data_IF_547819683814
#
_entry.id   IF_547819683814
#
_cell.length_a   1.000
_cell.length_b   1.000
_cell.length_c   1.000
_cell.angle_alpha   90.00
_cell.angle_beta   90.00
_cell.angle_gamma   90.00
#
_symmetry.space_group_name_H-M   'P 1'
#
loop_
_entity.id
_entity.type
_entity.pdbx_description
1 polymer ?
#
# COMPACT_ATOMS: atom_id res chain seq x y z
N UNK A 1 -23.87 2.89 -2.58
CA UNK A 1 -22.81 3.55 -2.96
C UNK A 1 -22.60 4.32 -4.28
N UNK A 2 -22.61 5.62 -4.47
CA UNK A 2 -22.22 6.14 -5.51
C UNK A 2 -21.16 5.95 -6.52
N UNK A 3 -21.66 4.75 -7.72
CA UNK A 3 -20.74 4.40 -8.77
C UNK A 3 -20.56 5.93 -9.45
N UNK A 4 -18.75 5.54 -9.75
CA UNK A 4 -18.51 6.85 -10.91
C UNK A 4 -19.15 6.92 -12.17
N UNK A 5 -20.05 5.57 -12.29
CA UNK A 5 -20.74 5.33 -13.52
C UNK A 5 -22.25 6.20 -13.59
N UNK A 6 -22.52 6.51 -12.33
CA UNK A 6 -23.88 6.95 -11.82
C UNK A 6 -23.97 8.32 -11.45
N UNK A 7 -22.24 8.83 -11.20
CA UNK A 7 -22.87 10.56 -10.94
C UNK A 7 -22.90 11.23 -12.15
N UNK A 8 -23.90 12.27 -12.31
CA UNK A 8 -24.01 13.59 -12.94
C UNK A 8 -22.93 14.77 -12.54
N UNK A 9 -21.87 14.56 -13.66
CA UNK A 9 -20.69 15.83 -13.39
C UNK A 9 -20.68 15.83 -14.36
N UNK A 10 -21.22 16.25 -15.11
CA UNK A 10 -21.46 17.16 -16.65
C UNK A 10 -21.08 18.89 -16.28
N UNK A 11 -20.40 19.78 -16.65
CA UNK A 11 -20.40 20.95 -16.68
C UNK A 11 -19.93 21.14 -15.02
N UNK A 12 -19.84 20.46 -14.19
CA UNK A 12 -19.20 20.22 -12.94
C UNK A 12 -17.63 20.77 -13.01
N UNK A 13 -17.09 21.68 -11.39
CA UNK A 13 -15.47 21.63 -11.27
C UNK A 13 -16.03 19.88 -10.13
N UNK A 14 -15.16 18.86 -10.04
CA UNK A 14 -14.95 18.01 -9.19
C UNK A 14 -13.63 17.87 -8.95
N UNK A 15 -13.80 18.54 -7.30
CA UNK A 15 -12.29 17.63 -6.50
C UNK A 15 -11.90 16.44 -6.45
N UNK A 16 -10.34 16.22 -7.03
CA UNK A 16 -10.44 14.76 -7.58
C UNK A 16 -9.23 14.51 -6.07
N UNK A 17 -9.37 13.89 -4.88
CA UNK A 17 -8.29 13.51 -4.02
C UNK A 17 -7.69 12.63 -4.47
N UNK A 18 -6.51 12.30 -5.38
CA UNK A 18 -5.49 11.64 -5.96
C UNK A 18 -3.98 10.88 -4.70
N UNK A 19 -3.87 9.43 -5.24
CA UNK A 19 -2.50 9.45 -4.41
C UNK A 19 -1.79 9.56 -5.78
N UNK A 20 -0.69 10.46 -5.67
CA UNK A 20 0.50 10.98 -6.46
C UNK A 20 1.87 11.12 -5.60
N UNK A 21 1.78 10.75 -4.70
CA UNK A 21 3.04 10.20 -3.91
C UNK A 21 4.01 9.11 -4.53
N UNK A 22 4.73 10.04 -5.41
CA UNK A 22 5.80 9.33 -6.40
C UNK A 22 7.20 9.65 -5.62
N UNK A 23 8.19 8.23 -6.14
CA UNK A 23 9.39 8.82 -5.60
C UNK A 23 10.19 9.45 -6.18
N UNK A 24 10.67 10.59 -5.87
CA UNK A 24 11.71 11.88 -6.83
C UNK A 24 12.65 11.84 -5.97
N UNK A 25 13.34 11.95 -7.02
CA UNK A 25 14.87 12.30 -6.69
C UNK A 25 15.73 13.02 -7.34
N UNK A 26 16.40 14.23 -6.54
CA UNK A 26 16.41 15.50 -7.26
C UNK A 26 15.39 15.97 -8.56
N UNK A 27 14.33 16.43 -8.15
CA UNK A 27 13.20 16.74 -8.69
C UNK A 27 12.51 15.64 -10.28
N UNK A 28 13.13 14.39 -10.23
CA UNK A 28 13.05 13.20 -11.21
C UNK A 28 12.11 12.08 -10.83
N UNK A 29 11.22 11.82 -11.19
CA UNK A 29 10.29 10.71 -11.04
C UNK A 29 10.70 9.35 -11.46
N UNK A 30 11.47 8.60 -10.38
CA UNK A 30 11.65 7.25 -10.45
C UNK A 30 10.70 6.55 -11.02
N UNK A 31 9.69 6.70 -9.99
CA UNK A 31 8.30 5.31 -10.74
C UNK A 31 7.42 6.29 -11.00
N UNK A 32 6.28 6.07 -11.81
CA UNK A 32 5.26 6.96 -12.05
C UNK A 32 3.82 6.32 -11.96
N UNK A 33 4.03 5.33 -11.49
CA UNK A 33 2.99 3.89 -11.36
C UNK A 33 1.84 4.50 -10.66
N UNK A 34 2.01 5.38 -9.63
CA UNK A 34 0.93 6.04 -8.71
C UNK A 34 0.07 6.89 -9.47
N UNK A 35 0.97 7.57 -10.26
CA UNK A 35 0.36 8.17 -11.86
C UNK A 35 -0.75 7.75 -12.68
N UNK A 36 0.46 6.67 -12.69
CA UNK A 36 -0.86 6.04 -13.96
C UNK A 36 -2.18 5.07 -13.21
N UNK A 37 -1.80 4.78 -12.10
CA UNK A 37 -3.23 4.10 -11.39
C UNK A 37 -4.43 4.89 -11.76
N UNK A 38 -4.12 6.54 -11.09
CA UNK A 38 -5.29 7.19 -11.25
C UNK A 38 -5.69 7.80 -12.46
N UNK A 39 -4.78 7.38 -13.81
CA UNK A 39 -5.86 7.94 -14.88
C UNK A 39 -6.72 7.34 -15.52
N UNK A 40 -7.36 6.36 -15.11
CA UNK A 40 -8.91 5.70 -15.05
C UNK A 40 -9.79 6.16 -14.54
N UNK A 41 -9.72 7.13 -13.06
CA UNK A 41 -10.77 8.02 -12.99
C UNK A 41 -10.60 9.41 -13.54
N UNK A 42 -9.31 9.79 -13.87
CA UNK A 42 -9.42 10.85 -14.30
C UNK A 42 -10.23 10.93 -15.29
N UNK A 43 -9.64 9.95 -16.06
CA UNK A 43 -10.14 10.16 -18.04
C UNK A 43 -11.63 9.82 -17.71
N UNK A 44 -12.29 9.09 -17.16
CA UNK A 44 -13.64 9.05 -16.78
C UNK A 44 -14.26 10.11 -16.45
N UNK A 45 -13.94 11.10 -15.74
CA UNK A 45 -14.12 12.32 -15.20
C UNK A 45 -14.56 13.32 -16.20
N UNK A 46 -13.18 13.35 -17.14
CA UNK A 46 -13.23 14.59 -18.49
C UNK A 46 -14.25 13.79 -19.47
N UNK A 47 -13.89 12.00 -19.38
CA UNK A 47 -15.21 11.87 -20.48
C UNK A 47 -16.89 12.18 -20.25
N UNK A 48 -16.96 12.25 -19.12
CA UNK A 48 -18.21 13.07 -18.48
C UNK A 48 -18.25 14.16 -18.08
N UNK A 49 -17.32 15.52 -19.02
CA UNK A 49 -17.68 17.01 -19.46
C UNK A 49 -17.45 17.64 -18.30
N UNK A 50 -16.74 17.01 -17.06
CA UNK A 50 -15.88 17.53 -15.95
C UNK A 50 -14.92 18.15 -15.80
N UNK A 51 -15.08 19.61 -15.08
CA UNK A 51 -13.33 19.97 -15.04
C UNK A 51 -13.05 19.29 -13.53
N UNK A 52 -11.62 19.17 -13.29
CA UNK A 52 -10.77 19.17 -12.27
C UNK A 52 -10.30 19.93 -11.75
N UNK A 53 -10.40 19.83 -10.39
CA UNK A 53 -9.19 20.45 -9.46
C UNK A 53 -8.56 19.01 -8.70
N UNK A 54 -7.64 18.76 -9.05
CA UNK A 54 -6.92 17.53 -8.63
C UNK A 54 -5.63 17.84 -7.62
N UNK A 55 -6.09 17.16 -6.25
CA UNK A 55 -5.40 17.46 -5.28
C UNK A 55 -4.32 16.34 -4.55
N UNK A 56 -3.06 15.97 -4.22
CA UNK A 56 -2.37 15.29 -3.80
C UNK A 56 -1.37 15.52 -2.45
N UNK A 57 -0.64 14.43 -2.04
CA UNK A 57 0.27 15.03 -1.28
C UNK A 57 1.40 14.00 -1.57
N UNK A 58 2.86 14.38 -1.63
CA UNK A 58 3.83 13.95 -1.84
C UNK A 58 5.20 14.05 -0.14
N UNK A 59 5.62 13.02 -0.03
CA UNK A 59 6.13 13.01 1.35
C UNK A 59 5.59 13.20 2.45
N UNK A 60 6.55 13.56 3.40
CA UNK A 60 6.10 14.07 4.86
C UNK A 60 6.73 15.65 4.87
N UNK A 61 6.20 16.38 4.61
CA UNK A 61 6.28 18.13 4.63
C UNK A 61 6.34 18.51 6.46
N UNK A 62 5.25 17.95 6.94
CA UNK A 62 5.35 18.45 7.84
C UNK A 62 4.15 19.68 8.27
N UNK A 63 3.77 20.47 7.30
CA UNK A 63 2.82 21.68 6.97
C UNK A 63 3.72 22.55 6.60
N UNK A 64 4.80 22.56 6.38
CA UNK A 64 6.11 23.70 5.43
C UNK A 64 6.16 23.19 4.31
N UNK A 65 6.07 24.05 3.24
CA UNK A 65 6.14 23.99 2.29
C UNK A 65 8.18 24.01 1.93
N UNK A 66 7.92 22.99 1.01
CA UNK A 66 9.17 22.00 0.92
C UNK A 66 9.66 22.07 -1.24
N UNK A 67 10.49 23.31 -1.51
CA UNK A 67 10.71 22.89 -3.06
C UNK A 67 10.80 21.31 -3.43
N UNK A 68 11.63 20.69 -2.99
CA UNK A 68 11.97 19.19 -3.20
C UNK A 68 10.60 18.18 -3.22
N UNK A 69 9.52 18.66 -2.25
CA UNK A 69 8.44 17.71 -2.01
C UNK A 69 7.06 18.74 -3.18
N UNK A 70 7.41 19.20 -4.26
CA UNK A 70 6.92 20.56 -4.86
C UNK A 70 5.86 19.01 -5.76
N UNK A 71 4.94 19.25 -6.71
CA UNK A 71 4.42 18.57 -6.91
C UNK A 71 4.21 18.96 -8.40
N UNK A 72 4.92 20.12 -8.90
CA UNK A 72 4.95 20.72 -10.64
C UNK A 72 5.95 19.49 -11.48
N UNK A 73 6.75 18.94 -10.81
CA UNK A 73 7.26 18.12 -11.71
C UNK A 73 5.95 16.25 -11.79
N UNK A 74 5.16 16.52 -11.00
CA UNK A 74 3.84 15.74 -11.06
C UNK A 74 2.89 16.05 -12.12
N UNK A 75 2.63 17.45 -11.91
CA UNK A 75 1.88 17.94 -12.81
C UNK A 75 2.37 18.07 -14.66
N UNK A 76 3.61 18.14 -14.66
CA UNK A 76 4.49 17.57 -16.11
C UNK A 76 4.16 16.34 -16.18
N UNK A 77 4.47 15.33 -15.82
CA UNK A 77 4.10 14.01 -16.14
C UNK A 77 2.40 13.42 -16.50
N UNK A 78 1.94 14.23 -15.47
CA UNK A 78 0.59 13.62 -15.84
C UNK A 78 0.24 14.35 -17.17
N UNK A 79 0.39 15.57 -17.41
CA UNK A 79 -0.12 16.48 -18.74
C UNK A 79 0.87 15.38 -19.79
N UNK A 80 1.91 15.08 -19.61
CA UNK A 80 2.40 13.88 -20.79
C UNK A 80 1.80 12.57 -20.96
N UNK A 81 1.54 12.24 -19.74
CA UNK A 81 0.26 11.02 -20.18
C UNK A 81 -0.82 11.06 -20.28
N UNK A 82 -1.41 12.48 -20.23
CA UNK A 82 -2.89 12.53 -20.61
C UNK A 82 -3.24 13.24 -22.32
N UNK A 83 -1.74 13.60 -22.17
CA UNK A 83 -1.72 13.83 -23.78
C UNK A 83 -2.31 15.58 -23.56
N UNK A 84 -2.58 15.84 -22.77
CA UNK A 84 -3.23 17.61 -22.47
C UNK A 84 -2.90 18.24 -21.08
N UNK A 85 -3.04 19.40 -21.60
CA UNK A 85 -2.37 20.90 -20.73
C UNK A 85 -3.01 20.23 -19.16
N UNK A 86 -2.08 20.03 -18.21
CA UNK A 86 -2.15 20.21 -16.45
C UNK A 86 -1.93 21.78 -15.83
N UNK A 87 -2.55 22.51 -15.98
CA UNK A 87 -2.52 24.08 -15.18
C UNK A 87 -2.00 23.50 -13.74
N UNK A 88 -0.80 24.22 -13.78
CA UNK A 88 -0.57 23.74 -12.11
C UNK A 88 -0.19 25.13 -11.04
N UNK A 89 -1.11 25.03 -10.27
CA UNK A 89 -1.36 26.19 -8.98
C UNK A 89 -0.23 25.84 -7.92
N UNK A 90 0.95 26.76 -7.53
CA UNK A 90 2.04 26.74 -6.94
C UNK A 90 1.33 26.95 -5.26
N UNK A 91 -0.07 27.07 -5.31
CA UNK A 91 -0.68 27.22 -4.02
C UNK A 91 -1.92 25.89 -3.96
N UNK A 92 -2.14 25.68 -2.67
CA UNK A 92 -3.45 24.92 -2.25
C UNK A 92 -4.65 25.82 -2.16
N UNK A 93 -5.01 26.86 -1.36
CA UNK A 93 -5.65 27.71 -1.05
C UNK A 93 -5.48 28.77 -1.15
N UNK A 94 -6.41 29.73 -1.07
CA UNK A 94 -6.53 31.17 -1.71
C UNK A 94 -7.24 31.79 -2.80
N UNK A 95 -7.29 33.65 -2.85
CA UNK A 95 -8.10 33.42 -3.81
C UNK A 95 -7.27 33.46 -5.00
N UNK A 96 -6.03 33.10 -5.45
CA UNK A 96 -5.51 32.88 -6.94
C UNK A 96 -5.75 31.48 -7.17
N UNK A 97 -5.94 30.47 -6.27
CA UNK A 97 -6.43 29.26 -6.49
C UNK A 97 -7.86 29.40 -7.04
N UNK A 98 -8.67 29.75 -6.12
CA UNK A 98 -10.27 30.44 -6.23
C UNK A 98 -10.22 30.59 -7.57
N UNK A 99 -9.71 31.98 -8.06
CA UNK A 99 -10.30 32.15 -9.46
C UNK A 99 -9.55 31.07 -10.63
N UNK A 100 -8.71 30.67 -10.28
CA UNK A 100 -8.17 29.30 -11.29
C UNK A 100 -8.86 28.10 -11.62
N UNK A 101 -9.80 27.98 -10.23
CA UNK A 101 -10.60 26.78 -10.13
C UNK A 101 -12.29 27.37 -10.99
N UNK A 102 -12.24 28.30 -10.72
CA UNK A 102 -13.54 29.16 -11.16
C UNK A 102 -13.79 29.41 -12.81
N UNK A 103 -12.01 29.83 -13.41
CA UNK A 103 -12.24 29.60 -14.96
C UNK A 103 -11.75 28.55 -15.52
N UNK A 104 -12.11 27.50 -14.88
CA UNK A 104 -12.13 26.23 -15.90
C UNK A 104 -12.53 26.02 -16.49
N UNK A 105 -12.95 25.21 -17.75
CA UNK A 105 -13.50 25.26 -18.83
C UNK A 105 -14.11 23.54 -18.54
N UNK A 106 -15.09 23.01 -19.24
CA UNK A 106 -15.39 21.24 -19.59
C UNK A 106 -13.96 20.80 -19.43
N UNK A 107 -13.34 19.72 -19.31
CA UNK A 107 -12.15 19.12 -19.52
C UNK A 107 -11.07 19.32 -19.55
N UNK A 108 -10.69 20.98 -18.47
CA UNK A 108 -9.98 21.02 -18.48
C UNK A 108 -9.12 20.68 -16.80
N UNK A 109 -8.24 20.51 -16.41
CA UNK A 109 -7.37 20.31 -14.96
C UNK A 109 -6.54 21.17 -14.55
N UNK A 110 -6.31 21.73 -13.34
CA UNK A 110 -5.71 21.86 -12.16
C UNK A 110 -5.27 21.38 -11.03
N UNK A 111 -4.05 21.09 -11.32
CA UNK A 111 -3.20 20.39 -10.03
C UNK A 111 -2.76 21.35 -9.17
N UNK A 112 -3.31 21.43 -8.06
CA UNK A 112 -2.81 22.01 -6.20
C UNK A 112 -1.39 21.53 -6.53
N UNK A 113 -0.47 22.34 -5.55
CA UNK A 113 0.43 22.24 -4.79
C UNK A 113 -0.06 21.26 -3.80
N UNK A 114 1.80 20.72 -3.11
CA UNK A 114 1.17 19.48 -2.31
C UNK A 114 0.36 19.90 -0.95
N UNK A 115 -0.62 19.39 -1.08
CA UNK A 115 -1.80 19.85 0.02
C UNK A 115 -1.25 19.38 1.58
N UNK A 116 -0.42 18.91 2.00
CA UNK A 116 0.67 18.80 2.93
C UNK A 116 1.68 19.70 3.15
N UNK A 117 1.76 20.31 2.68
CA UNK A 117 2.44 22.16 3.09
C UNK A 117 1.32 22.80 3.60
N UNK A 118 0.09 22.62 3.52
CA UNK A 118 -1.04 22.66 4.63
C UNK A 118 -0.53 22.42 5.96
N UNK A 119 -0.67 23.18 7.19
CA UNK A 119 -0.65 22.49 8.68
C UNK A 119 -2.03 21.73 8.65
N UNK A 120 -2.74 22.45 8.53
CA UNK A 120 -4.26 21.75 8.60
C UNK A 120 -4.67 21.00 7.90
N UNK A 121 -4.10 20.52 7.07
CA UNK A 121 -4.57 19.05 6.28
C UNK A 121 -3.69 18.06 7.10
N UNK A 122 -3.40 18.22 8.15
CA UNK A 122 -2.59 16.55 9.14
C UNK A 122 -3.29 17.18 10.56
N UNK A 123 -3.80 18.13 10.24
CA UNK A 123 -4.10 18.76 11.65
C UNK A 123 -4.59 17.32 12.70
N UNK A 124 -4.21 17.51 14.00
CA UNK A 124 -5.07 16.47 14.99
C UNK A 124 -6.68 17.22 15.78
N UNK A 125 -6.26 18.70 15.46
CA UNK A 125 -7.65 19.68 15.86
C UNK A 125 -8.82 19.02 14.55
N UNK A 126 -9.34 18.68 15.21
CA UNK A 126 -11.08 18.77 14.23
C UNK A 126 -11.26 20.49 13.89
N UNK A 127 -11.10 21.25 14.79
CA UNK A 127 -11.67 22.48 13.95
C UNK A 127 -10.70 23.17 12.66
N UNK A 128 -9.29 23.18 13.09
CA UNK A 128 -8.56 22.98 11.85
C UNK A 128 -8.72 22.64 10.55
N UNK A 129 -8.93 21.20 10.74
CA UNK A 129 -8.58 20.33 9.81
C UNK A 129 -10.51 20.70 8.94
N UNK A 130 -11.75 21.03 9.90
CA UNK A 130 -13.09 21.37 8.93
C UNK A 130 -12.85 22.96 8.38
N UNK A 131 -12.42 24.19 8.75
CA UNK A 131 -11.96 25.04 8.30
C UNK A 131 -11.31 24.78 7.41
N UNK A 132 -9.89 24.34 6.93
CA UNK A 132 -9.49 23.93 5.84
C UNK A 132 -10.35 23.34 4.77
N UNK A 133 -10.62 22.56 4.99
CA UNK A 133 -12.01 21.27 4.40
C UNK A 133 -12.89 22.46 3.86
N UNK A 134 -13.25 23.70 4.47
CA UNK A 134 -14.53 24.80 4.18
C UNK A 134 -13.58 25.28 2.73
N UNK A 135 -12.60 25.81 3.11
CA UNK A 135 -11.58 26.58 2.00
C UNK A 135 -11.67 25.71 1.01
N UNK A 136 -11.15 24.08 1.04
CA UNK A 136 -10.91 23.52 -0.27
C UNK A 136 -12.77 23.24 -0.79
N UNK A 137 -13.54 23.02 0.02
CA UNK A 137 -14.74 22.81 -0.87
C UNK A 137 -15.42 24.05 -1.81
N UNK A 138 -14.79 25.29 -1.01
CA UNK A 138 -15.43 26.23 -2.52
C UNK A 138 -14.73 26.18 -3.99
N UNK A 139 -13.35 24.89 -4.22
CA UNK A 139 -12.98 24.88 -5.11
C UNK A 139 -13.86 24.14 -5.98
N UNK A 140 -14.91 23.28 -5.70
CA UNK A 140 -15.44 22.05 -6.68
C UNK A 140 -17.08 21.78 -6.49
N UNK A 141 -17.89 21.23 -6.83
CA UNK A 141 -19.31 21.32 -6.84
C UNK A 141 -19.63 19.67 -6.24
N UNK A 142 -18.34 19.21 -6.54
CA UNK A 142 -18.40 17.75 -6.79
C UNK A 142 -17.43 17.10 -5.77
N UNK A 143 -17.04 15.96 -4.94
CA UNK A 143 -15.79 15.59 -4.33
C UNK A 143 -15.70 13.93 -5.13
N UNK A 144 -14.38 13.28 -5.46
CA UNK A 144 -14.02 12.24 -5.26
C UNK A 144 -13.17 11.69 -4.91
N UNK A 145 -12.56 10.45 -3.81
CA UNK A 145 -11.91 9.99 -3.34
C UNK A 145 -11.08 9.04 -4.30
N UNK A 146 -10.25 9.13 -4.09
CA UNK A 146 -9.00 8.06 -5.24
C UNK A 146 -7.55 8.05 -5.07
N UNK A 147 -7.26 8.37 -3.55
CA UNK A 147 -6.44 8.15 -3.12
C UNK A 147 -6.13 7.26 -1.95
N UNK A 148 -6.22 5.81 -2.15
CA UNK A 148 -6.62 4.97 -1.43
C UNK A 148 -5.05 5.27 -0.09
N UNK A 149 -4.18 5.22 -0.39
CA UNK A 149 -3.01 4.76 0.25
C UNK A 149 -3.09 6.08 1.54
N UNK A 150 -4.24 7.22 1.22
CA UNK A 150 -4.41 8.28 2.63
C UNK A 150 -5.78 7.79 3.21
N UNK A 151 -6.44 7.11 3.03
CA UNK A 151 -7.95 6.99 3.82
C UNK A 151 -7.79 5.73 5.36
N UNK A 152 -6.73 5.75 5.04
CA UNK A 152 -6.49 5.10 6.72
C UNK A 152 -6.32 6.70 7.57
N UNK A 153 -6.14 7.51 7.23
CA UNK A 153 -5.87 8.73 7.82
C UNK A 153 -6.88 9.86 8.08
N UNK A 154 -7.23 10.38 8.99
CA UNK A 154 -8.12 11.53 9.02
C UNK A 154 -7.62 12.78 8.73
N UNK A 155 -7.31 12.88 7.57
CA UNK A 155 -6.77 13.97 7.02
C UNK A 155 -8.17 15.02 6.54
N UNK A 156 -8.28 16.29 6.28
CA UNK A 156 -8.89 17.54 5.92
C UNK A 156 -9.28 16.83 4.31
N UNK A 157 -8.63 17.03 3.60
CA UNK A 157 -9.30 16.49 1.76
C UNK A 157 -9.56 15.26 1.97
N UNK A 158 -9.43 14.01 3.10
CA UNK A 158 -9.72 13.17 2.70
C UNK A 158 -10.83 12.67 3.88
N UNK A 159 -11.03 13.18 4.82
CA UNK A 159 -12.11 12.71 5.75
C UNK A 159 -13.27 13.82 6.01
N UNK A 160 -12.92 14.90 5.47
CA UNK A 160 -13.88 16.66 6.50
C UNK A 160 -14.30 16.85 5.02
N UNK A 161 -13.23 16.86 4.22
CA UNK A 161 -13.86 17.41 2.62
C UNK A 161 -14.99 17.04 2.35
N UNK A 162 -14.98 15.55 2.18
CA UNK A 162 -16.31 14.70 1.52
C UNK A 162 -17.74 14.96 2.14
N UNK A 163 -17.52 15.21 3.60
CA UNK A 163 -18.59 15.64 4.12
C UNK A 163 -19.19 16.85 4.02
N UNK A 164 -18.87 17.67 3.12
CA UNK A 164 -19.50 19.13 2.74
C UNK A 164 -19.72 19.07 1.04
N UNK A 165 -19.57 18.03 0.20
CA UNK A 165 -19.44 17.98 -1.11
C UNK A 165 -20.27 17.05 -1.00
N UNK A 166 -20.98 16.45 -2.31
CA UNK A 166 -21.71 15.36 -2.95
C UNK A 166 -20.51 15.01 -3.23
N UNK A 167 -20.39 13.38 -3.14
CA UNK A 167 -19.18 12.35 -3.13
C UNK A 167 -19.93 10.69 -3.58
N UNK A 168 -18.23 10.30 -4.58
CA UNK A 168 -17.79 9.30 -4.72
C UNK A 168 -16.58 8.93 -4.42
N UNK A 169 -16.22 7.57 -5.00
CA UNK A 169 -15.57 6.68 -4.99
C UNK A 169 -14.71 7.13 -6.29
N UNK A 170 -13.58 7.04 -6.69
CA UNK A 170 -12.80 7.03 -7.83
C UNK A 170 -12.76 5.30 -8.23
N UNK A 171 -12.27 4.91 -9.31
CA UNK A 171 -11.61 3.97 -9.25
C UNK A 171 -10.86 3.11 -8.48
N UNK A 172 -10.01 3.78 -8.44
CA UNK A 172 -8.93 3.00 -7.42
C UNK A 172 -9.61 2.51 -5.98
N UNK A 173 -9.72 3.59 -5.70
CA UNK A 173 -10.67 3.22 -4.27
C UNK A 173 -11.92 2.13 -4.50
N UNK A 174 -12.12 2.30 -5.42
CA UNK A 174 -13.12 0.81 -5.36
C UNK A 174 -12.77 -0.04 -5.83
N UNK A 175 -11.73 -0.25 -6.35
CA UNK A 175 -10.84 -1.51 -6.71
C UNK A 175 -10.24 -2.33 -5.67
N UNK A 176 -9.71 -1.37 -4.80
CA UNK A 176 -8.80 -1.54 -3.82
C UNK A 176 -10.10 -2.14 -2.39
N UNK A 177 -11.09 -1.82 -2.49
CA UNK A 177 -11.83 -1.84 -1.43
C UNK A 177 -12.65 -3.25 -1.69
N UNK A 178 -12.94 -3.56 -3.09
CA UNK A 178 -13.50 -4.88 -3.86
C UNK A 178 -12.65 -5.98 -3.33
N UNK A 179 -11.50 -5.82 -3.75
CA UNK A 179 -10.83 -7.00 -3.57
C UNK A 179 -10.18 -6.87 -1.60
N UNK A 180 -9.92 -5.68 -0.78
CA UNK A 180 -10.03 -5.98 0.82
C UNK A 180 -11.54 -6.89 0.97
N UNK A 181 -12.44 -6.38 0.50
CA UNK A 181 -13.92 -7.23 0.59
C UNK A 181 -13.44 -8.69 0.03
N UNK A 182 -12.95 -9.17 -0.85
CA UNK A 182 -12.72 -10.32 -0.83
C UNK A 182 -11.85 -11.39 -0.43
N UNK A 183 -10.44 -10.41 0.43
CA UNK A 183 -10.09 -10.96 1.12
C UNK A 183 -10.61 -11.31 2.88
N UNK A 184 -11.39 -10.48 3.50
CA UNK A 184 -12.26 -10.34 4.45
C UNK A 184 -13.22 -10.63 4.64
N UNK A 185 -14.20 -10.58 3.67
CA UNK A 185 -15.83 -11.05 3.72
C UNK A 185 -15.75 -12.23 2.80
N UNK A 186 -15.91 -13.48 3.10
CA UNK A 186 -16.07 -14.87 2.37
C UNK A 186 -14.95 -15.12 1.49
N UNK A 187 -14.01 -15.28 1.97
CA UNK A 187 -12.54 -15.52 0.69
C UNK A 187 -12.96 -17.08 0.42
N UNK A 188 -12.28 -17.56 -0.97
CA UNK A 188 -12.58 -18.46 -1.28
C UNK A 188 -11.61 -19.37 -1.07
N UNK A 189 -12.02 -20.53 -0.86
CA UNK A 189 -10.87 -21.32 0.61
C UNK A 189 -10.17 -22.58 -0.30
N UNK A 190 -9.06 -23.19 -0.24
CA UNK A 190 -8.09 -22.38 1.14
C UNK A 190 -7.58 -20.98 0.91
N UNK A 191 -7.87 -20.44 1.64
CA UNK A 191 -6.96 -18.97 2.55
C UNK A 191 -5.64 -19.16 2.91
N UNK A 192 -4.60 -18.46 1.79
CA UNK A 192 -3.35 -18.76 2.22
C UNK A 192 -2.90 -16.97 2.19
N UNK A 193 -2.10 -16.53 3.77
CA UNK A 193 -1.37 -15.40 3.81
C UNK A 193 0.28 -15.72 3.50
N UNK A 194 0.76 -14.66 3.19
CA UNK A 194 2.43 -14.35 2.93
C UNK A 194 2.71 -13.40 3.77
N UNK A 195 3.63 -13.42 4.91
CA UNK A 195 3.82 -12.28 5.45
C UNK A 195 5.52 -12.63 5.70
N UNK A 196 5.95 -11.49 5.36
CA UNK A 196 7.70 -10.72 5.15
C UNK A 196 7.54 -9.47 5.93
N UNK A 197 8.89 -9.36 5.40
CA UNK A 197 9.23 -8.36 6.26
C UNK A 197 10.41 -8.35 7.53
N UNK A 198 10.82 -6.69 8.28
CA UNK A 198 12.17 -6.85 9.45
C UNK A 198 10.78 -7.01 10.49
N UNK A 199 10.13 -6.44 10.80
CA UNK A 199 9.47 -6.93 12.15
C UNK A 199 8.12 -7.41 12.46
N UNK A 200 7.78 -8.40 13.66
CA UNK A 200 6.57 -8.78 13.63
C UNK A 200 5.72 -7.75 14.58
N UNK A 201 6.21 -6.55 15.30
CA UNK A 201 5.53 -5.41 15.69
C UNK A 201 4.33 -4.55 14.75
N UNK A 202 5.53 -4.53 13.38
CA UNK A 202 4.62 -4.11 11.89
C UNK A 202 3.56 -4.81 11.47
N UNK A 203 3.43 -6.59 11.79
CA UNK A 203 2.23 -7.35 11.22
C UNK A 203 0.91 -7.89 12.42
N UNK A 204 1.36 -7.64 14.02
CA UNK A 204 1.21 -8.07 15.15
C UNK A 204 -0.47 -8.15 14.22
N UNK A 205 -1.38 -6.85 14.12
CA UNK A 205 -2.55 -6.64 14.47
C UNK A 205 -3.39 -7.43 12.96
N UNK A 206 -2.37 -7.51 11.94
CA UNK A 206 -2.94 -8.48 10.93
C UNK A 206 -2.71 -10.03 10.85
N UNK A 207 -1.79 -9.83 11.65
CA UNK A 207 -1.65 -11.34 11.97
C UNK A 207 -2.94 -12.22 12.96
N UNK A 208 -2.90 -11.21 14.27
CA UNK A 208 -4.15 -11.39 15.09
C UNK A 208 -5.58 -11.74 14.36
N UNK A 209 -5.88 -10.36 13.20
CA UNK A 209 -6.93 -11.05 13.08
C UNK A 209 -7.20 -12.02 11.85
N UNK A 210 -6.06 -12.37 11.22
CA UNK A 210 -6.29 -12.91 10.25
C UNK A 210 -6.06 -14.63 10.61
N UNK A 211 -5.52 -15.09 12.20
CA UNK A 211 -5.33 -16.51 12.69
C UNK A 211 -6.66 -17.27 12.46
N UNK A 212 -7.63 -16.26 12.80
CA UNK A 212 -9.04 -17.38 12.71
C UNK A 212 -9.70 -17.27 11.37
N UNK A 213 -9.28 -17.15 10.29
CA UNK A 213 -9.82 -16.62 9.06
C UNK A 213 -9.09 -17.26 8.18
N UNK A 214 -7.44 -17.68 7.76
CA UNK A 214 -7.20 -18.12 7.07
C UNK A 214 -6.50 -19.84 7.21
N UNK A 215 -6.49 -20.34 6.09
CA UNK A 215 -5.79 -21.75 6.11
C UNK A 215 -4.28 -22.32 5.90
N UNK A 216 -3.80 -21.33 5.65
CA UNK A 216 -2.19 -21.14 5.41
C UNK A 216 -1.93 -20.33 6.12
N UNK A 217 -0.67 -19.77 6.28
CA UNK A 217 0.08 -18.68 7.49
C UNK A 217 1.79 -19.27 7.00
N UNK A 218 2.23 -18.15 5.74
CA UNK A 218 3.54 -18.27 5.70
C UNK A 218 4.45 -17.18 6.29
N UNK A 219 5.84 -17.34 7.02
CA UNK A 219 6.52 -16.42 7.70
C UNK A 219 7.56 -16.52 6.93
N UNK A 220 8.15 -15.15 6.38
CA UNK A 220 9.17 -15.27 6.11
C UNK A 220 9.98 -13.43 6.46
N UNK A 221 11.21 -12.94 5.84
CA UNK A 221 11.84 -12.13 6.30
C UNK A 221 12.62 -11.74 7.10
N UNK A 222 13.22 -10.84 7.98
CA UNK A 222 13.67 -10.64 9.09
C UNK A 222 13.03 -11.27 10.64
N UNK A 223 11.16 -10.71 10.19
CA UNK A 223 10.11 -11.26 11.42
C UNK A 223 10.25 -12.66 11.83
N UNK A 224 11.29 -13.56 10.77
CA UNK A 224 10.81 -14.72 11.23
C UNK A 224 12.07 -15.73 12.23
N UNK A 225 12.95 -14.50 12.45
CA UNK A 225 13.69 -15.35 13.21
C UNK A 225 13.01 -15.04 14.81
N UNK A 226 12.73 -13.98 15.15
CA UNK A 226 11.67 -13.27 16.35
C UNK A 226 10.37 -14.85 16.48
N UNK A 227 10.37 -15.41 15.28
CA UNK A 227 9.51 -17.08 15.51
C UNK A 227 10.34 -17.95 15.65
N UNK A 228 11.01 -18.40 15.30
CA UNK A 228 12.58 -19.12 15.46
C UNK A 228 12.79 -19.29 16.76
N UNK A 229 13.59 -18.14 17.56
CA UNK A 229 14.09 -17.51 18.55
C UNK A 229 12.47 -17.91 19.91
N UNK A 230 11.20 -17.41 19.52
CA UNK A 230 10.47 -18.09 20.19
C UNK A 230 10.40 -19.36 20.20
N UNK A 231 10.29 -20.35 19.41
CA UNK A 231 10.53 -21.98 19.30
C UNK A 231 11.97 -22.69 19.93
N UNK A 232 12.75 -21.68 20.50
CA UNK A 232 14.00 -22.13 21.45
C UNK A 232 15.21 -21.74 20.09
N UNK A 233 15.12 -21.82 19.32
CA UNK A 233 16.24 -22.11 18.21
C UNK A 233 17.49 -21.00 18.48
N UNK A 234 18.60 -21.32 18.45
CA UNK A 234 19.68 -20.04 18.16
C UNK A 234 19.81 -19.17 16.46
N UNK A 235 19.65 -17.93 16.67
CA UNK A 235 19.50 -17.46 15.71
C UNK A 235 20.69 -16.53 14.93
N UNK A 236 22.00 -16.84 15.41
CA UNK A 236 22.93 -15.87 15.33
C UNK A 236 22.93 -14.60 15.38
N UNK A 237 23.75 -13.69 14.80
CA UNK A 237 22.99 -12.02 14.81
C UNK A 237 21.75 -11.64 13.52
N UNK A 238 21.18 -12.57 14.11
CA UNK A 238 19.60 -12.49 13.18
C UNK A 238 18.67 -11.34 13.64
N UNK A 239 18.00 -10.20 13.01
CA UNK A 239 16.58 -9.75 13.40
C UNK A 239 16.25 -10.39 15.01
N UNK A 240 15.72 -9.66 16.13
CA UNK A 240 14.65 -9.84 16.55
C UNK A 240 14.37 -9.25 17.56
N UNK A 241 13.03 -9.27 17.36
CA UNK A 241 12.12 -8.28 18.44
C UNK A 241 12.26 -9.18 20.04
N UNK A 242 13.11 -8.93 21.13
CA UNK A 242 13.04 -9.70 22.57
C UNK A 242 11.72 -9.55 22.99
N UNK A 243 10.90 -8.33 22.89
CA UNK A 243 10.03 -8.51 24.03
C UNK A 243 8.64 -8.82 23.36
N UNK A 244 8.64 -8.89 21.78
CA UNK A 244 7.21 -9.98 21.04
C UNK A 244 7.79 -11.55 21.45
N UNK A 245 8.58 -11.98 21.70
CA UNK A 245 8.84 -13.41 21.77
C UNK A 245 8.13 -13.95 22.39
N UNK A 246 7.03 -13.69 23.34
CA UNK A 246 6.00 -14.37 24.22
C UNK A 246 4.75 -14.17 23.35
N UNK A 247 4.69 -12.75 22.98
CA UNK A 247 3.63 -12.67 21.65
C UNK A 247 3.35 -13.37 20.94
N UNK A 248 4.80 -14.20 20.25
CA UNK A 248 4.93 -14.89 19.13
C UNK A 248 4.71 -16.16 19.12
N UNK A 249 4.83 -16.80 20.76
CA UNK A 249 4.58 -18.01 21.50
C UNK A 249 2.78 -18.18 21.21
N UNK A 250 2.30 -16.69 21.93
CA UNK A 250 0.96 -17.09 21.56
C UNK A 250 0.53 -17.22 20.78
N UNK A 251 1.26 -16.47 19.11
CA UNK A 251 0.86 -16.73 17.96
C UNK A 251 0.55 -17.81 17.50
N UNK A 252 1.74 -18.62 17.66
CA UNK A 252 2.20 -19.94 17.34
C UNK A 252 1.23 -20.99 17.89
N UNK A 253 0.59 -20.77 18.76
CA UNK A 253 -0.42 -21.69 20.01
C UNK A 253 -1.76 -21.20 19.18
N UNK A 254 -2.07 -19.99 19.04
CA UNK A 254 -3.65 -19.96 18.86
C UNK A 254 -3.50 -20.37 17.29
N UNK A 255 -2.53 -20.19 16.24
CA UNK A 255 -2.82 -20.95 14.78
C UNK A 255 -2.63 -22.30 14.89
N UNK A 256 -1.83 -23.19 16.19
CA UNK A 256 -2.33 -24.28 15.90
C UNK A 256 -3.88 -24.67 16.04
N UNK A 257 -4.15 -24.10 17.73
CA UNK A 257 -5.62 -24.29 18.09
C UNK A 257 -6.51 -23.90 17.07
N UNK A 258 -6.55 -23.38 16.17
CA UNK A 258 -7.24 -23.06 15.25
C UNK A 258 -7.17 -23.54 13.56
N UNK A 259 -6.22 -25.01 13.60
CA UNK A 259 -5.66 -25.77 12.64
C UNK A 259 -5.26 -24.81 11.74
N UNK A 260 -4.77 -23.89 11.82
CA UNK A 260 -3.81 -22.98 10.70
C UNK A 260 -3.07 -23.55 10.52
N UNK A 261 -2.68 -23.72 9.06
CA UNK A 261 -1.19 -24.29 8.79
C UNK A 261 -0.01 -23.28 8.91
N UNK A 262 0.87 -23.29 9.73
CA UNK A 262 1.38 -22.07 9.91
C UNK A 262 2.99 -22.57 9.35
N UNK A 263 3.66 -22.25 8.46
CA UNK A 263 4.64 -22.54 8.19
C UNK A 263 5.69 -21.23 8.03
N UNK A 264 6.59 -21.90 8.98
CA UNK A 264 8.52 -21.26 9.01
C UNK A 264 9.46 -22.30 8.32
N UNK A 265 10.40 -21.51 7.79
CA UNK A 265 11.27 -21.86 6.97
C UNK A 265 12.20 -23.04 8.13
N UNK A 266 12.32 -23.91 7.35
CA UNK A 266 13.71 -25.21 7.94
C UNK A 266 15.08 -24.86 7.67
N UNK A 267 15.43 -24.00 6.10
CA UNK A 267 16.53 -23.48 6.19
C UNK A 267 16.48 -22.61 5.79
N UNK A 268 17.58 -21.47 6.12
CA UNK A 268 18.07 -20.52 5.77
C UNK A 268 19.50 -20.23 5.05
N UNK A 269 19.18 -18.72 3.79
CA UNK A 269 20.80 -18.21 3.73
C UNK A 269 21.26 -17.43 4.87
N UNK A 270 22.31 -17.38 4.83
CA UNK A 270 22.89 -16.68 6.43
C UNK A 270 23.89 -16.06 5.74
N UNK A 271 24.69 -14.73 6.24
CA UNK A 271 25.67 -14.09 5.79
C UNK A 271 26.76 -13.88 7.34
N UNK A 272 27.74 -13.51 6.85
CA UNK A 272 28.39 -12.90 8.01
C UNK A 272 28.08 -11.21 8.17
N UNK A 273 27.39 -10.61 7.59
CA UNK A 273 27.53 -9.41 7.28
C UNK A 273 26.12 -8.82 6.29
N UNK A 274 25.86 -7.90 6.41
CA UNK A 274 24.66 -6.94 5.63
C UNK A 274 24.86 -6.33 4.91
N UNK A 275 25.44 -7.08 3.66
CA UNK A 275 25.85 -6.81 2.53
C UNK A 275 25.47 -7.57 1.28
N UNK A 276 25.14 -6.10 0.09
CA UNK A 276 25.05 -6.95 -1.20
C UNK A 276 26.16 -7.93 -1.72
N UNK A 277 27.31 -7.79 -1.19
CA UNK A 277 28.59 -9.11 -1.93
C UNK A 277 28.66 -9.98 -0.63
N UNK A 278 28.09 -9.46 0.31
CA UNK A 278 28.05 -11.34 1.41
C UNK A 278 28.23 -12.10 0.57
N UNK A 279 28.91 -12.89 0.73
CA UNK A 279 29.00 -14.58 0.72
C UNK A 279 27.41 -15.60 1.12
N UNK A 280 26.83 -15.88 0.40
CA UNK A 280 25.67 -16.75 1.04
C UNK A 280 26.13 -18.02 1.32
N UNK A 281 25.85 -18.82 2.71
CA UNK A 281 25.25 -19.77 3.27
C UNK A 281 24.07 -20.25 4.01
N UNK A 282 23.90 -21.54 3.11
CA UNK A 282 23.07 -22.57 3.54
C UNK A 282 23.28 -23.17 4.64
N UNK A 283 21.71 -23.03 5.82
CA UNK A 283 21.98 -23.84 6.78
C UNK A 283 20.71 -24.22 7.02
N UNK A 284 20.58 -24.86 8.42
CA UNK A 284 19.35 -25.71 8.70
C UNK A 284 18.70 -24.09 9.94
N UNK A 285 17.71 -23.90 10.01
CA UNK A 285 16.68 -22.91 10.65
C UNK A 285 17.08 -23.28 11.87
N UNK A 286 17.80 -24.40 12.67
CA UNK A 286 18.05 -24.64 13.46
C UNK A 286 19.52 -24.81 13.97
N UNK A 287 20.52 -24.83 13.49
CA UNK A 287 21.39 -24.44 13.35
C UNK A 287 22.43 -23.31 12.41
N UNK A 288 22.21 -22.26 12.93
CA UNK A 288 22.10 -20.88 12.66
C UNK A 288 23.69 -20.64 13.19
N UNK A 289 24.73 -20.49 12.66
CA UNK A 289 25.63 -19.92 13.46
C UNK A 289 25.56 -18.57 14.01
N UNK A 290 26.16 -18.49 15.11
CA UNK A 290 26.26 -17.69 16.03
C UNK A 290 26.88 -16.34 15.29
N UNK A 291 27.83 -16.07 14.74
CA UNK A 291 28.15 -14.97 14.38
C UNK A 291 27.73 -14.86 12.98
N UNK A 292 26.67 -15.27 12.01
CA UNK A 292 25.53 -15.60 10.97
C UNK A 292 24.37 -14.51 11.45
N UNK A 293 23.91 -14.13 10.39
CA UNK A 293 22.49 -13.42 9.98
C UNK A 293 21.97 -14.39 9.34
N UNK A 294 20.41 -14.74 9.21
CA UNK A 294 19.81 -14.67 8.15
C UNK A 294 19.65 -13.73 7.07
N UNK A 295 19.57 -13.95 5.69
CA UNK A 295 19.43 -12.66 5.03
C UNK A 295 18.16 -13.04 4.12
N UNK A 296 17.93 -14.52 3.61
CA UNK A 296 17.12 -15.33 3.41
C UNK A 296 16.14 -16.54 3.35
N UNK A 297 15.16 -16.79 2.84
CA UNK A 297 14.83 -18.10 3.24
C UNK A 297 15.41 -19.20 2.40
N UNK A 298 15.48 -20.37 2.72
CA UNK A 298 16.38 -21.58 2.46
C UNK A 298 15.44 -21.83 1.10
N UNK A 299 16.37 -22.65 -0.27
CA UNK A 299 15.63 -23.20 -1.37
C UNK A 299 14.43 -24.41 -0.84
N UNK A 300 14.95 -24.85 0.25
CA UNK A 300 13.51 -26.06 0.86
C UNK A 300 12.33 -25.04 1.26
N UNK A 301 12.29 -24.59 1.97
CA UNK A 301 11.56 -23.64 2.15
C UNK A 301 10.47 -22.99 1.57
N UNK A 302 11.34 -22.56 0.36
CA UNK A 302 10.52 -21.45 -0.22
C UNK A 302 9.56 -22.51 -1.39
N UNK A 303 10.46 -23.82 -1.77
CA UNK A 303 9.97 -24.67 -2.71
C UNK A 303 8.45 -25.16 -1.85
N UNK A 304 8.59 -25.49 -0.40
CA UNK A 304 7.74 -25.57 0.75
C UNK A 304 6.44 -24.87 0.98
N UNK A 305 7.22 -23.43 0.80
CA UNK A 305 5.67 -22.23 0.93
C UNK A 305 5.14 -22.20 -0.39
N UNK A 306 5.71 -22.00 -1.79
CA UNK A 306 5.51 -22.18 -3.21
C UNK A 306 4.46 -23.89 -3.33
N UNK A 307 4.59 -24.60 -2.39
CA UNK A 307 3.89 -26.01 -2.72
C UNK A 307 2.13 -26.16 -1.99
N UNK A 308 2.52 -25.06 -1.01
CA UNK A 308 1.12 -24.63 -0.13
C UNK A 308 0.67 -23.27 -1.26
N UNK A 309 1.15 -22.31 -1.17
CA UNK A 309 0.65 -21.06 -1.89
C UNK A 309 -0.52 -21.32 -3.16
N UNK A 310 0.02 -22.12 -4.06
CA UNK A 310 -0.30 -22.60 -5.51
C UNK A 310 -1.78 -23.37 -4.99
N UNK A 311 -2.09 -24.22 -3.98
CA UNK A 311 -2.88 -25.02 -3.52
C UNK A 311 -4.54 -23.95 -3.15
N UNK A 312 -3.92 -22.55 -3.09
CA UNK A 312 -4.88 -21.68 -2.13
C UNK A 312 -5.41 -21.09 -3.21
N UNK A 313 -6.94 -21.06 -3.40
CA UNK A 313 -8.09 -20.07 -4.07
C UNK A 313 -7.67 -18.79 -3.72
N UNK A 314 -7.81 -17.79 -2.57
CA UNK A 314 -7.69 -16.71 -2.21
C UNK A 314 -5.62 -16.65 -1.57
N UNK A 315 -5.00 -15.44 -2.07
CA UNK A 315 -3.97 -15.27 -1.41
C UNK A 315 -3.63 -13.71 -1.03
N UNK A 316 -3.03 -13.66 -0.12
CA UNK A 316 -2.46 -12.42 0.35
C UNK A 316 -1.17 -12.53 0.81
N UNK A 317 -0.03 -11.25 0.16
CA UNK A 317 1.04 -11.58 0.63
C UNK A 317 1.66 -9.78 0.47
N UNK A 318 2.76 -9.78 1.46
CA UNK A 318 2.79 -8.25 2.11
C UNK A 318 3.82 -8.53 2.47
N UNK A 319 5.05 -8.01 2.12
CA UNK A 319 6.49 -8.42 2.57
C UNK A 319 7.40 -9.60 2.16
N UNK A 320 8.74 -9.21 1.66
CA UNK A 320 9.83 -9.95 1.24
C UNK A 320 10.16 -11.06 2.16
N UNK A 321 10.85 -11.82 1.70
CA UNK A 321 10.92 -13.43 2.09
C UNK A 321 12.39 -13.24 2.64
N UNK A 322 13.26 -12.52 2.22
CA UNK A 322 14.73 -12.16 1.97
C UNK A 322 14.77 -10.88 1.99
N UNK A 323 16.38 -10.34 2.15
CA UNK A 323 16.85 -8.93 0.86
C UNK A 323 16.87 -8.73 -0.34
N UNK A 324 15.58 -8.63 -0.82
CA UNK A 324 15.42 -9.02 -2.40
C UNK A 324 16.42 -7.93 -3.13
N UNK A 325 16.82 -7.19 -2.62
CA UNK A 325 17.48 -5.91 -3.16
C UNK A 325 18.76 -6.30 -3.28
N UNK A 326 19.32 -7.99 -2.71
CA UNK A 326 20.84 -7.90 -2.81
C UNK A 326 20.23 -9.35 -3.91
N UNK A 327 20.82 -9.20 -4.69
CA UNK A 327 20.67 -10.80 -5.61
C UNK A 327 20.93 -12.17 -5.53
N UNK A 328 22.36 -12.08 -4.05
CA UNK A 328 22.43 -13.53 -3.37
C UNK A 328 21.34 -13.99 -2.41
N UNK A 329 20.51 -12.71 -1.90
CA UNK A 329 19.28 -13.04 -0.93
C UNK A 329 17.90 -12.85 -1.54
N UNK A 330 17.81 -12.92 -2.57
CA UNK A 330 16.37 -13.16 -3.69
C UNK A 330 15.53 -14.12 -3.88
N UNK A 331 16.65 -15.05 -3.95
CA UNK A 331 15.56 -16.14 -4.57
C UNK A 331 14.04 -17.26 -3.83
N UNK A 332 14.10 -16.76 -2.46
CA UNK A 332 13.23 -16.93 -1.56
C UNK A 332 12.03 -16.12 -1.95
N UNK A 333 11.98 -14.74 -2.05
CA UNK A 333 10.80 -14.20 -2.42
C UNK A 333 10.20 -14.22 -4.08
N UNK A 334 11.45 -14.58 -4.90
CA UNK A 334 11.69 -15.01 -6.21
C UNK A 334 10.18 -16.41 -6.43
N UNK A 335 10.85 -16.83 -5.67
CA UNK A 335 9.89 -18.36 -5.68
C UNK A 335 8.26 -18.00 -5.35
N UNK A 336 8.02 -17.34 -4.32
CA UNK A 336 6.33 -17.29 -3.24
C UNK A 336 5.76 -16.21 -4.59
N UNK A 337 6.78 -15.04 -5.35
CA UNK A 337 6.26 -14.02 -6.19
C UNK A 337 5.48 -15.37 -7.73
N UNK A 338 6.90 -16.34 -8.20
CA UNK A 338 6.05 -16.82 -8.96
C UNK A 338 5.09 -17.94 -8.88
N UNK A 339 5.15 -18.61 -7.06
CA UNK A 339 3.67 -19.33 -7.46
C UNK A 339 2.32 -18.48 -6.83
N UNK A 340 2.69 -16.98 -6.88
CA UNK A 340 1.29 -16.16 -6.74
C UNK A 340 0.96 -16.19 -7.87
N UNK A 341 1.99 -16.54 -8.89
CA UNK A 341 0.80 -16.13 -10.20
C UNK A 341 0.62 -17.51 -10.90
N UNK A 342 0.33 -18.45 -10.44
CA UNK A 342 0.50 -19.99 -10.57
C UNK A 342 -1.01 -20.37 -9.33
N UNK A 343 -1.78 -19.39 -8.84
CA UNK A 343 -2.79 -19.58 -7.71
C UNK A 343 -4.42 -19.47 -8.80
N UNK A 344 -5.07 -20.58 -8.94
CA UNK A 344 -6.07 -20.64 -9.48
C UNK A 344 -7.45 -19.32 -9.23
N UNK A 345 -6.96 -19.02 -8.25
CA UNK A 345 -8.28 -17.54 -7.63
C UNK A 345 -7.81 -16.43 -7.85
N UNK A 346 -7.98 -15.71 -6.77
CA UNK A 346 -7.30 -14.33 -6.50
C UNK A 346 -5.93 -14.32 -5.81
N UNK A 347 -4.81 -13.85 -6.10
CA UNK A 347 -3.38 -13.44 -5.86
C UNK A 347 -3.52 -11.84 -5.32
N UNK A 348 -3.10 -11.65 -4.54
CA UNK A 348 -3.18 -10.15 -3.95
C UNK A 348 -1.83 -9.69 -3.59
N UNK A 349 -1.08 -9.26 -3.98
CA UNK A 349 0.24 -8.38 -3.39
C UNK A 349 0.39 -7.06 -3.06
N UNK A 350 0.77 -7.07 -1.67
CA UNK A 350 0.53 -5.82 -1.03
C UNK A 350 1.41 -5.15 -0.56
N UNK A 351 1.40 -3.98 -0.39
CA UNK A 351 2.58 -3.02 0.24
C UNK A 351 3.36 -2.67 -1.01
N UNK A 352 4.28 -1.51 -0.61
CA UNK A 352 4.94 -0.63 -1.55
C UNK A 352 6.45 -2.01 -1.96
N UNK A 353 6.98 -2.56 -0.85
CA UNK A 353 8.46 -3.09 -1.08
C UNK A 353 7.66 -4.53 -1.98
N UNK A 354 6.95 -5.41 -1.45
CA UNK A 354 6.03 -6.31 -2.17
C UNK A 354 5.83 -6.27 -4.06
N UNK A 355 5.11 -4.84 -4.09
CA UNK A 355 5.43 -4.21 -5.52
C UNK A 355 6.54 -4.11 -5.83
N UNK A 356 7.06 -3.74 -5.73
CA UNK A 356 8.59 -3.39 -5.65
C UNK A 356 9.40 -4.64 -5.95
N UNK A 357 9.53 -5.58 -4.91
CA UNK A 357 10.14 -6.51 -5.22
C UNK A 357 9.74 -7.69 -6.34
N UNK A 358 8.57 -7.78 -6.77
CA UNK A 358 7.70 -8.22 -7.90
C UNK A 358 8.37 -7.83 -9.27
N UNK A 359 8.51 -6.41 -9.37
CA UNK A 359 8.79 -5.86 -10.45
C UNK A 359 10.23 -5.77 -10.94
N UNK A 360 11.03 -5.71 -9.72
CA UNK A 360 12.83 -6.22 -9.66
C UNK A 360 13.00 -7.19 -10.14
N UNK A 361 12.18 -8.43 -9.35
CA UNK A 361 12.56 -9.51 -10.10
C UNK A 361 11.85 -10.09 -11.23
N UNK A 362 11.50 -9.28 -11.95
CA UNK A 362 11.30 -9.23 -13.65
C UNK A 362 10.03 -9.76 -13.81
N UNK A 363 8.87 -9.75 -12.98
CA UNK A 363 7.20 -10.20 -12.91
C UNK A 363 6.27 -8.93 -13.50
N UNK A 364 5.44 -9.32 -14.31
CA UNK A 364 4.47 -8.42 -14.58
C UNK A 364 3.45 -8.13 -13.72
N UNK A 365 2.86 -7.13 -13.36
CA UNK A 365 1.61 -6.51 -12.49
C UNK A 365 0.56 -7.83 -13.23
N UNK A 366 0.86 -7.55 -13.95
CA UNK A 366 -1.06 -8.84 -15.05
C UNK A 366 -0.48 -9.62 -14.60
N UNK A 367 0.34 -10.43 -14.27
CA UNK A 367 0.60 -11.94 -14.01
C UNK A 367 -0.07 -12.15 -12.49
N UNK A 368 -0.51 -10.79 -11.19
CA UNK A 368 -1.01 -11.23 -10.29
C UNK A 368 -2.28 -10.79 -9.82
N UNK A 369 -3.43 -11.12 -9.63
CA UNK A 369 -5.06 -11.05 -9.55
C UNK A 369 -4.88 -9.64 -9.25
N UNK A 370 -3.99 -8.77 -8.19
CA UNK A 370 -4.08 -7.83 -7.88
C UNK A 370 -2.86 -7.28 -7.09
N UNK A 371 -2.08 -5.78 -7.41
CA UNK A 371 -1.31 -5.45 -6.76
C UNK A 371 -1.39 -4.11 -6.15
N UNK A 372 -1.86 -4.19 -4.94
CA UNK A 372 -2.21 -3.35 -4.06
C UNK A 372 -1.41 -1.60 -4.29
N UNK A 373 -1.53 -1.07 -4.10
CA UNK A 373 -1.11 0.43 -4.16
C UNK A 373 -1.61 1.09 -2.09
N UNK A 374 -2.09 0.65 -1.91
CA UNK A 374 -2.89 0.91 -0.60
C UNK A 374 -1.71 1.12 0.48
N UNK A 375 -0.55 0.10 1.18
CA UNK A 375 -0.03 0.06 1.62
C UNK A 375 0.04 -0.18 3.09
N UNK A 376 -0.16 0.89 4.02
CA UNK A 376 -0.33 0.95 5.36
C UNK A 376 -1.96 0.52 6.01
N UNK A 377 -2.79 1.47 4.37
CA UNK A 377 -4.17 1.41 4.68
C UNK A 377 -4.85 0.24 4.49
N UNK A 378 -4.34 -0.78 3.28
CA UNK A 378 -4.59 -2.11 3.18
C UNK A 378 -4.06 -3.07 4.44
N UNK A 379 -3.09 -2.74 5.14
CA UNK A 379 -2.65 -3.05 6.45
C UNK A 379 -3.26 -2.98 7.38
N UNK A 380 -3.97 -1.57 7.78
CA UNK A 380 -4.76 -1.44 8.96
C UNK A 380 -6.41 -2.36 8.72
N UNK A 381 -6.68 -2.29 7.13
CA UNK A 381 -8.29 -2.56 6.61
C UNK A 381 -7.83 -4.41 6.87
N UNK A 382 -7.09 -5.38 6.61
CA UNK A 382 -6.51 -6.70 7.19
C UNK A 382 -6.45 -6.47 8.83
N UNK A 383 -6.13 -5.48 9.45
CA UNK A 383 -6.58 -5.51 11.30
C UNK A 383 -7.69 -5.68 11.56
N UNK A 384 -8.61 -5.25 10.98
CA UNK A 384 -10.36 -4.82 11.22
C UNK A 384 -10.00 -3.33 11.43
N UNK A 385 -9.45 -2.74 11.23
CA UNK A 385 -9.48 -1.36 11.89
C UNK A 385 -10.44 -0.82 10.49
N UNK A 386 -11.64 0.26 11.44
CA UNK A 386 -12.44 0.93 10.63
C UNK A 386 -11.68 2.05 9.72
N UNK A 387 -11.21 2.16 8.33
CA UNK A 387 -10.71 3.42 7.47
C UNK A 387 -11.60 4.62 7.52
N UNK A 388 -11.02 5.55 8.07
CA UNK A 388 -11.77 7.14 8.28
C UNK A 388 -12.08 7.76 6.68
N UNK A 389 -11.33 7.56 5.95
CA UNK A 389 -11.71 8.06 4.29
C UNK A 389 -12.64 6.93 3.61
N UNK A 390 -12.70 6.03 4.19
CA UNK A 390 -13.31 4.86 3.54
C UNK A 390 -15.43 5.61 4.00
N UNK A 391 -15.27 5.08 5.52
CA UNK A 391 -16.71 5.92 6.11
C UNK A 391 -16.98 7.08 5.57
N UNK A 392 -15.73 8.17 5.26
CA UNK A 392 -16.58 9.08 4.78
C UNK A 392 -16.71 9.67 3.30
N UNK A 393 -16.45 8.17 2.88
CA UNK A 393 -17.32 7.93 1.46
C UNK A 393 -18.88 6.70 0.97
N UNK A 394 -18.71 6.20 2.87
CA UNK A 394 -20.34 5.43 2.57
C UNK A 394 -19.78 4.25 2.13
N UNK A 395 -18.30 3.45 2.15
CA UNK A 395 -17.93 2.43 1.57
C UNK A 395 -18.01 1.48 2.54
N UNK A 396 -18.08 1.64 3.66
CA UNK A 396 -18.07 0.65 4.79
C UNK A 396 -18.73 1.49 6.21
#
# INVERSE_FOLDING_TARGET
>A
MPDLSTIDVAGKRVFLRCDLNVPLKEGVIKDDGRIKASLPTIQALLEKGASLVIAAHLGRPKGEAKPELSLAPVAKRLAELLGQEVIFNGQVTGPAVTTAAESLAAGEILLLENIRFSPAETSKEESERAAFAAELAKLADFYVGDGFGAVHRKHASVFDLPKLLPHAAGKLVAAEVEVLKKLTQNPERPYGVVLGGAKVSDKLGVIENLLGKVDVLAIGGGMVFTFLKAQGKEIGTSLVEAEMLDVVKGLIATAEKNGVKLLLPTDIVVAPTFAADATPTLVAADAIPADQMGLDIGPASAIAFAAEIVKCKTVFWNGPMGVFEFPNFAAGTKVVAQALTQVSGISVVGGGDSAAAVRALGFADSQFGYISTGGGASLEYLEGKELPGLKALDLI
#
